data_IF_262032374754
#
_entry.id   IF_262032374754
#
_cell.length_a   1.000
_cell.length_b   1.000
_cell.length_c   1.000
_cell.angle_alpha   90.00
_cell.angle_beta   90.00
_cell.angle_gamma   90.00
#
_symmetry.space_group_name_H-M   'P 1'
#
loop_
_entity.id
_entity.type
_entity.pdbx_description
1 polymer ?
#
# COMPACT_ATOMS: atom_id res chain seq x y z
N UNK A 1 -28.28 30.28 -39.95
CA UNK A 1 -27.46 31.52 -39.20
C UNK A 1 -26.37 31.87 -38.68
N UNK A 2 -25.13 31.85 -38.88
CA UNK A 2 -24.41 31.50 -40.07
C UNK A 2 -23.83 30.07 -39.96
N UNK A 3 -23.18 29.24 -40.83
CA UNK A 3 -22.46 28.47 -41.22
C UNK A 3 -21.76 28.69 -42.55
N UNK A 4 -20.23 28.65 -43.28
CA UNK A 4 -19.46 27.54 -42.76
C UNK A 4 -18.40 27.69 -43.16
N UNK A 5 -16.84 27.17 -44.36
CA UNK A 5 -16.17 25.95 -43.78
C UNK A 5 -14.97 25.49 -43.86
N UNK A 6 -14.25 24.41 -43.69
CA UNK A 6 -13.10 24.34 -44.52
C UNK A 6 -11.80 23.88 -43.71
N UNK A 7 -11.86 22.78 -43.27
CA UNK A 7 -10.43 22.07 -43.59
C UNK A 7 -9.64 22.47 -44.56
N UNK A 8 -8.38 22.28 -44.18
CA UNK A 8 -7.00 21.87 -44.75
C UNK A 8 -6.06 21.10 -44.24
N UNK A 9 -6.18 19.58 -45.51
CA UNK A 9 -5.21 18.83 -44.93
C UNK A 9 -3.79 18.92 -45.54
N UNK A 10 -2.54 18.83 -45.02
CA UNK A 10 -1.21 19.21 -44.81
C UNK A 10 -0.54 18.31 -44.54
N UNK A 11 -0.27 16.95 -44.89
CA UNK A 11 0.56 16.26 -44.29
C UNK A 11 2.40 16.39 -45.36
N UNK A 12 3.12 17.30 -44.77
CA UNK A 12 4.04 16.84 -46.14
C UNK A 12 5.42 17.13 -45.35
N UNK A 13 6.04 15.86 -45.78
CA UNK A 13 7.61 15.40 -44.98
C UNK A 13 8.40 16.36 -46.13
N UNK A 14 9.08 17.26 -45.65
CA UNK A 14 10.26 17.70 -46.65
C UNK A 14 11.51 17.70 -45.78
N UNK A 15 11.91 16.19 -46.02
CA UNK A 15 13.48 16.44 -45.58
C UNK A 15 14.49 16.90 -46.85
N UNK A 16 15.23 18.36 -46.02
CA UNK A 16 15.83 19.13 -46.97
C UNK A 16 17.36 18.40 -46.08
N UNK A 17 18.70 17.76 -46.62
CA UNK A 17 20.06 17.86 -46.16
C UNK A 17 20.72 19.35 -46.67
N UNK A 18 21.14 19.79 -46.25
CA UNK A 18 21.88 21.65 -46.00
C UNK A 18 23.23 21.17 -45.25
N UNK A 19 24.57 21.10 -45.75
CA UNK A 19 25.86 20.89 -45.73
C UNK A 19 26.18 21.85 -44.54
N UNK A 20 27.05 20.65 -43.69
CA UNK A 20 27.52 21.45 -42.10
C UNK A 20 28.87 23.02 -42.46
N UNK A 21 28.02 23.90 -41.81
CA UNK A 21 28.74 25.16 -41.83
C UNK A 21 29.32 24.88 -39.76
N UNK A 22 30.18 25.43 -39.57
CA UNK A 22 30.58 25.09 -38.55
C UNK A 22 30.33 26.48 -37.82
N UNK A 23 29.04 27.15 -37.54
CA UNK A 23 28.43 27.68 -36.41
C UNK A 23 28.76 27.94 -35.09
N UNK A 24 29.61 28.60 -34.15
CA UNK A 24 29.62 28.53 -32.70
C UNK A 24 27.95 28.30 -32.09
N UNK A 25 27.77 27.80 -30.61
CA UNK A 25 26.23 28.12 -30.52
C UNK A 25 25.84 29.41 -30.21
N UNK A 26 25.78 30.00 -31.08
CA UNK A 26 25.10 31.27 -30.98
C UNK A 26 23.86 31.53 -29.77
N UNK A 27 23.84 32.27 -28.56
CA UNK A 27 23.35 32.64 -27.64
C UNK A 27 22.25 31.25 -27.30
N UNK A 28 22.48 31.64 -26.04
CA UNK A 28 21.47 30.68 -25.37
C UNK A 28 20.03 31.00 -25.50
N UNK A 29 19.31 29.68 -25.80
CA UNK A 29 18.16 29.75 -26.64
C UNK A 29 16.76 30.14 -25.74
N UNK A 30 16.75 31.69 -25.37
CA UNK A 30 15.69 32.74 -24.88
C UNK A 30 14.47 32.31 -25.04
N UNK A 31 13.90 31.37 -24.92
CA UNK A 31 11.95 31.13 -24.82
C UNK A 31 11.80 32.33 -23.98
N UNK A 32 10.86 32.85 -24.36
CA UNK A 32 9.81 34.26 -23.92
C UNK A 32 9.21 33.49 -22.58
N UNK A 33 8.89 34.28 -21.71
CA UNK A 33 8.00 33.57 -20.41
C UNK A 33 7.10 33.21 -20.55
N UNK A 34 6.40 33.51 -21.27
CA UNK A 34 4.89 33.38 -21.83
C UNK A 34 5.20 31.99 -22.27
N UNK A 35 5.51 31.65 -23.48
CA UNK A 35 5.69 30.44 -24.17
C UNK A 35 6.33 29.29 -22.92
N UNK A 36 6.90 29.38 -21.71
CA UNK A 36 7.67 28.73 -21.11
C UNK A 36 6.45 28.29 -19.96
N UNK A 37 5.68 29.52 -19.80
CA UNK A 37 4.47 29.05 -19.32
C UNK A 37 3.14 28.13 -20.24
N UNK A 38 3.10 28.40 -20.88
CA UNK A 38 2.15 27.64 -22.09
C UNK A 38 2.68 26.06 -22.06
N UNK A 39 4.00 25.91 -21.86
CA UNK A 39 4.56 24.69 -22.15
C UNK A 39 4.44 23.79 -20.62
N UNK A 40 3.66 24.23 -19.15
CA UNK A 40 3.81 24.00 -18.38
C UNK A 40 2.17 23.67 -17.87
N UNK A 41 2.38 22.36 -17.19
CA UNK A 41 0.89 21.87 -16.91
C UNK A 41 1.04 22.56 -15.34
N UNK A 42 -0.61 23.18 -15.10
CA UNK A 42 -1.04 23.71 -13.79
C UNK A 42 -0.61 22.65 -12.38
N UNK A 43 0.06 23.83 -11.80
CA UNK A 43 0.59 22.35 -10.29
C UNK A 43 -1.14 22.37 -9.68
N UNK A 44 -1.06 20.92 -9.80
CA UNK A 44 -2.62 20.00 -9.12
C UNK A 44 -2.38 19.64 -7.53
N UNK A 45 -3.58 19.69 -7.08
CA UNK A 45 -3.36 19.58 -5.60
C UNK A 45 -3.30 18.21 -5.23
N UNK A 46 -2.56 17.23 -4.16
CA UNK A 46 -2.28 16.20 -3.46
C UNK A 46 -3.40 15.66 -2.73
N UNK A 47 -3.75 14.23 -2.86
CA UNK A 47 -4.44 13.90 -2.27
C UNK A 47 -4.04 12.86 -1.44
N UNK A 48 -4.61 12.56 -0.12
CA UNK A 48 -3.73 11.41 0.92
C UNK A 48 -5.04 11.56 1.75
N UNK A 49 -4.91 9.90 2.26
CA UNK A 49 -5.99 9.59 2.97
C UNK A 49 -6.16 9.21 4.53
N UNK A 50 -7.23 10.25 4.83
CA UNK A 50 -7.56 10.18 6.61
C UNK A 50 -6.73 9.08 7.30
N UNK A 51 -5.84 9.28 7.83
CA UNK A 51 -5.29 8.36 9.13
C UNK A 51 -5.47 8.56 10.34
N UNK A 52 -6.33 9.51 10.65
CA UNK A 52 -6.85 9.96 12.26
C UNK A 52 -7.38 11.14 12.25
N UNK A 53 -9.02 10.96 13.11
CA UNK A 53 -9.17 12.32 13.55
C UNK A 53 -9.49 12.64 14.70
N UNK A 54 -9.20 13.44 15.17
CA UNK A 54 -9.40 13.64 16.64
C UNK A 54 -11.02 15.00 16.78
N UNK A 55 -12.06 14.52 16.66
CA UNK A 55 -12.90 15.96 16.60
C UNK A 55 -13.13 17.05 18.16
N UNK A 56 -12.48 16.72 18.74
CA UNK A 56 -12.52 17.41 20.27
C UNK A 56 -11.17 18.34 19.98
N UNK A 57 -9.81 17.58 19.39
CA UNK A 57 -8.67 18.95 19.05
C UNK A 57 -9.09 19.50 17.47
N UNK A 58 -10.38 18.92 16.82
CA UNK A 58 -10.50 19.67 15.30
C UNK A 58 -9.12 19.14 14.47
N UNK A 59 -8.60 17.63 15.10
CA UNK A 59 -7.05 17.76 14.40
C UNK A 59 -7.38 16.14 13.41
N UNK A 60 -6.95 16.41 12.17
CA UNK A 60 -6.50 15.40 11.21
C UNK A 60 -5.05 15.04 11.12
N UNK A 61 -5.25 13.40 10.87
CA UNK A 61 -3.74 13.00 10.61
C UNK A 61 -3.27 12.75 9.08
N UNK A 62 -2.66 12.81 8.86
CA UNK A 62 -2.42 11.86 7.31
C UNK A 62 -0.93 11.10 7.70
N UNK A 63 -0.90 9.87 6.54
CA UNK A 63 0.53 9.26 6.42
C UNK A 63 1.47 9.72 4.71
N UNK A 64 2.16 9.68 4.74
CA UNK A 64 3.13 9.97 3.27
C UNK A 64 4.42 9.32 3.50
N UNK A 65 4.94 8.73 2.26
CA UNK A 65 6.16 8.52 2.48
C UNK A 65 7.12 9.75 1.89
N UNK A 66 7.98 10.27 1.97
CA UNK A 66 8.84 11.45 1.78
C UNK A 66 9.61 11.15 0.95
N UNK A 67 9.86 11.73 -0.13
CA UNK A 67 10.66 11.42 -1.49
C UNK A 67 11.52 12.69 -1.98
N UNK A 68 12.77 12.87 -2.04
CA UNK A 68 13.23 14.39 -1.89
C UNK A 68 12.63 14.89 -3.50
N UNK A 69 12.22 14.18 -4.49
CA UNK A 69 12.64 15.01 -5.46
C UNK A 69 10.51 15.33 -5.45
N UNK A 70 9.68 14.78 -4.95
CA UNK A 70 8.55 14.90 -4.59
C UNK A 70 8.20 16.14 -3.82
N UNK A 71 7.61 17.54 -5.20
CA UNK A 71 7.75 18.36 -4.34
C UNK A 71 6.40 18.69 -3.65
N UNK A 72 5.23 18.00 -3.46
CA UNK A 72 3.80 18.05 -2.27
C UNK A 72 4.92 17.33 -0.59
N UNK A 73 5.60 16.73 -0.57
CA UNK A 73 5.95 15.69 0.51
C UNK A 73 7.23 16.64 0.63
N UNK A 74 7.92 16.86 0.01
CA UNK A 74 9.19 17.33 0.75
C UNK A 74 8.91 19.02 1.06
N UNK A 75 7.88 19.75 0.58
CA UNK A 75 7.07 20.95 1.10
C UNK A 75 6.28 20.94 1.84
N UNK A 76 5.56 19.84 2.55
CA UNK A 76 5.00 19.02 3.64
C UNK A 76 5.96 18.95 4.97
N UNK A 77 7.27 18.57 4.73
CA UNK A 77 8.66 18.34 5.42
C UNK A 77 8.86 19.29 5.90
N UNK A 78 9.58 20.64 5.00
CA UNK A 78 9.74 22.00 5.04
C UNK A 78 8.97 22.92 5.97
N UNK A 79 7.33 22.05 5.56
CA UNK A 79 6.52 23.50 6.90
C UNK A 79 6.16 22.12 8.38
N UNK A 80 7.34 21.44 8.85
CA UNK A 80 6.61 21.07 9.91
C UNK A 80 7.45 21.32 11.00
N UNK A 81 8.49 22.27 10.50
CA UNK A 81 9.42 22.97 11.43
C UNK A 81 8.68 24.52 11.86
N UNK A 82 7.11 24.89 10.95
CA UNK A 82 6.95 26.00 11.74
C UNK A 82 5.62 25.47 11.48
N UNK A 83 4.95 26.66 12.58
CA UNK A 83 3.18 26.72 12.68
C UNK A 83 2.45 27.40 11.47
N UNK A 84 2.46 26.35 10.28
CA UNK A 84 1.67 27.32 8.87
C UNK A 84 0.44 26.62 8.94
N UNK A 85 -0.15 27.95 7.98
CA UNK A 85 -1.53 27.18 7.70
C UNK A 85 -1.67 26.72 6.50
N UNK A 86 -1.95 25.45 6.13
CA UNK A 86 -1.85 24.56 4.89
C UNK A 86 -3.63 24.89 4.69
N UNK A 87 -3.31 24.80 2.84
CA UNK A 87 -4.79 24.95 2.12
C UNK A 87 -5.34 23.45 2.12
N UNK A 88 -6.25 23.20 2.66
CA UNK A 88 -7.30 21.63 2.47
C UNK A 88 -8.43 21.77 2.29
N UNK A 89 -8.46 21.00 0.68
CA UNK A 89 -9.63 20.56 0.15
C UNK A 89 -10.42 19.28 0.69
N UNK A 90 -11.35 19.37 1.75
CA UNK A 90 -11.81 18.02 1.77
C UNK A 90 -12.54 17.71 0.94
N UNK A 91 -12.05 16.41 0.41
CA UNK A 91 -12.79 15.16 -0.76
C UNK A 91 -13.41 14.15 -0.01
N UNK A 92 -15.10 14.26 0.01
CA UNK A 92 -15.80 13.43 0.74
C UNK A 92 -15.48 11.46 0.52
N UNK A 93 -15.26 10.70 1.24
CA UNK A 93 -14.89 9.43 0.99
C UNK A 93 -16.37 9.05 0.68
N UNK A 94 -16.88 8.78 -0.20
CA UNK A 94 -18.53 8.64 -0.74
C UNK A 94 -18.63 7.35 -0.97
N UNK A 95 -17.52 5.61 -0.68
CA UNK A 95 -18.01 4.31 -0.95
C UNK A 95 -16.82 3.81 0.30
N UNK A 96 -15.80 3.83 0.37
CA UNK A 96 -14.18 3.81 1.05
C UNK A 96 -14.78 3.91 2.42
N UNK A 97 -15.31 3.65 2.98
CA UNK A 97 -15.93 3.49 4.60
C UNK A 97 -16.48 2.59 5.23
N UNK A 98 -16.46 2.17 6.69
CA UNK A 98 -17.00 1.20 7.34
C UNK A 98 -18.53 0.85 6.61
N UNK A 99 -18.52 -0.54 6.74
CA UNK A 99 -20.12 -1.02 6.76
C UNK A 99 -20.92 -0.48 7.70
N UNK A 100 -22.28 0.06 7.27
CA UNK A 100 -23.35 0.43 7.98
C UNK A 100 -24.08 -0.68 9.29
N UNK A 101 -23.66 -2.08 8.20
CA UNK A 101 -24.28 -3.21 8.91
C UNK A 101 -23.32 -2.81 10.18
N UNK A 102 -23.42 -3.72 11.02
CA UNK A 102 -21.81 -3.47 12.43
C UNK A 102 -21.40 -5.10 12.06
N UNK A 103 -22.53 -6.23 12.40
CA UNK A 103 -22.23 -7.36 12.03
C UNK A 103 -21.67 -7.81 10.96
N UNK A 104 -21.14 -7.03 9.83
CA UNK A 104 -20.62 -7.12 8.19
C UNK A 104 -19.01 -7.35 8.55
N UNK A 105 -18.93 -8.56 8.02
CA UNK A 105 -17.23 -8.73 8.81
C UNK A 105 -16.08 -8.16 7.64
N UNK A 106 -15.13 -7.12 8.04
CA UNK A 106 -14.30 -6.71 7.52
C UNK A 106 -12.94 -7.33 7.10
N UNK A 107 -12.35 -7.14 6.21
CA UNK A 107 -11.35 -7.40 5.41
C UNK A 107 -10.12 -6.28 5.12
N UNK A 108 -9.40 -5.78 5.79
CA UNK A 108 -8.45 -4.74 5.33
C UNK A 108 -6.81 -5.05 4.65
N UNK A 109 -6.72 -4.61 3.85
CA UNK A 109 -5.40 -5.06 3.41
C UNK A 109 -4.82 -3.82 2.75
N UNK A 110 -3.96 -4.11 3.18
CA UNK A 110 -2.57 -2.48 3.02
C UNK A 110 -1.10 -2.90 2.69
N UNK A 111 -0.41 -2.12 2.40
CA UNK A 111 0.63 -2.30 2.17
C UNK A 111 1.42 -0.64 2.68
N UNK A 112 2.18 -0.28 3.38
CA UNK A 112 3.02 0.65 3.53
C UNK A 112 2.03 1.97 4.22
N UNK A 113 2.44 2.83 3.81
CA UNK A 113 1.49 4.29 4.07
C UNK A 113 0.00 3.83 3.77
N UNK A 114 -0.76 3.04 2.99
CA UNK A 114 -2.19 2.16 2.18
C UNK A 114 -2.88 1.83 3.53
N UNK A 115 -1.86 1.73 5.19
CA UNK A 115 -2.32 1.73 6.65
C UNK A 115 -3.40 2.52 6.89
N UNK A 116 -3.15 3.69 6.44
CA UNK A 116 -4.16 5.19 6.66
C UNK A 116 -5.40 5.41 6.77
N UNK A 117 -6.43 4.47 5.74
CA UNK A 117 -7.74 4.46 6.09
C UNK A 117 -7.99 3.89 6.93
N UNK A 118 -6.86 2.73 7.25
CA UNK A 118 -7.55 1.43 8.07
C UNK A 118 -7.37 1.50 9.65
N UNK A 119 -6.05 2.51 10.23
CA UNK A 119 -6.03 2.93 11.31
C UNK A 119 -7.43 4.21 11.13
N UNK A 120 -7.90 5.08 10.24
CA UNK A 120 -9.06 5.72 10.70
C UNK A 120 -10.66 4.97 10.75
N UNK A 121 -10.42 4.26 9.97
CA UNK A 121 -11.56 2.62 9.98
C UNK A 121 -11.44 2.56 11.94
N UNK A 122 -10.02 1.76 12.41
CA UNK A 122 -10.21 1.37 13.51
C UNK A 122 -10.70 1.76 14.94
N UNK A 123 -9.85 3.39 14.41
CA UNK A 123 -10.75 4.42 15.25
C UNK A 123 -12.38 4.96 15.49
N UNK A 124 -12.92 4.57 14.10
CA UNK A 124 -14.58 4.69 14.24
C UNK A 124 -15.03 3.00 14.22
N UNK A 125 -14.53 1.95 14.63
CA UNK A 125 -15.11 0.57 15.07
C UNK A 125 -15.14 1.04 16.55
N UNK A 126 -16.37 0.61 17.39
CA UNK A 126 -16.46 0.31 18.13
C UNK A 126 -15.88 -1.45 18.63
N UNK A 127 -15.24 -1.41 19.54
CA UNK A 127 -15.54 -3.20 20.36
C UNK A 127 -16.76 -3.57 19.76
N UNK A 128 -16.53 -4.72 18.91
CA UNK A 128 -17.29 -5.62 18.62
C UNK A 128 -16.58 -7.32 17.99
N UNK A 129 -17.21 -8.40 19.17
CA UNK A 129 -16.95 -9.66 19.68
C UNK A 129 -17.50 -10.77 18.35
N UNK A 130 -18.45 -9.89 17.81
CA UNK A 130 -19.40 -10.96 16.86
C UNK A 130 -19.03 -10.93 15.64
N UNK A 131 -18.45 -9.75 15.33
CA UNK A 131 -17.67 -9.43 13.85
C UNK A 131 -16.23 -10.04 13.66
N UNK A 132 -16.11 -10.52 12.74
CA UNK A 132 -14.43 -10.26 11.89
C UNK A 132 -13.90 -9.09 11.72
N UNK A 133 -12.68 -8.31 12.04
CA UNK A 133 -12.16 -7.31 11.30
C UNK A 133 -10.56 -7.91 11.60
N UNK A 134 -10.25 -7.85 10.73
CA UNK A 134 -8.87 -8.44 9.63
C UNK A 134 -8.02 -7.57 9.02
N UNK A 135 -6.65 -7.16 9.95
CA UNK A 135 -6.14 -6.55 9.54
C UNK A 135 -4.86 -7.36 8.76
N UNK A 136 -4.50 -6.58 7.20
CA UNK A 136 -3.59 -7.91 6.33
C UNK A 136 -2.80 -6.60 6.02
N UNK A 137 -1.13 -6.82 6.75
CA UNK A 137 -0.83 -6.04 6.50
C UNK A 137 0.92 -5.95 5.91
N UNK A 138 1.59 -5.58 5.07
CA UNK A 138 3.06 -5.65 4.41
C UNK A 138 4.08 -4.18 4.52
N UNK A 139 4.52 -4.39 4.73
CA UNK A 139 6.03 -3.36 4.91
C UNK A 139 7.27 -4.11 4.92
N UNK A 140 8.17 -3.14 5.34
CA UNK A 140 9.86 -3.43 4.84
C UNK A 140 10.51 -4.47 6.34
N UNK A 141 10.06 -3.95 7.52
CA UNK A 141 10.54 -4.41 9.00
C UNK A 141 9.30 -4.26 9.78
N UNK A 142 9.21 -4.39 11.70
CA UNK A 142 8.12 -3.44 12.41
C UNK A 142 8.93 -2.08 12.56
N UNK A 143 10.78 -1.92 12.34
CA UNK A 143 10.48 -0.12 12.71
C UNK A 143 9.41 0.75 11.04
N UNK A 144 9.25 -0.08 10.11
CA UNK A 144 8.44 0.45 8.98
C UNK A 144 6.70 0.29 9.74
N UNK A 145 6.55 0.31 10.81
CA UNK A 145 5.25 -0.38 10.90
C UNK A 145 4.40 1.21 11.92
N UNK A 146 3.86 1.56 10.90
CA UNK A 146 3.45 3.04 11.18
C UNK A 146 1.92 2.52 12.33
N UNK A 147 1.80 3.52 13.62
CA UNK A 147 1.00 3.50 14.46
C UNK A 147 0.76 1.76 14.95
N UNK A 148 2.01 1.17 15.04
CA UNK A 148 1.98 -0.12 15.77
C UNK A 148 1.64 -0.39 17.08
N UNK A 149 1.52 0.43 17.84
CA UNK A 149 0.88 0.44 19.66
C UNK A 149 -0.27 1.15 19.76
N UNK A 150 -0.56 1.81 18.37
CA UNK A 150 -2.40 2.09 18.37
C UNK A 150 -3.18 0.88 17.60
N UNK A 151 -2.25 -0.06 16.37
CA UNK A 151 -3.05 -1.14 16.22
C UNK A 151 -3.33 -2.38 16.96
N UNK A 152 -1.74 -2.29 18.39
CA UNK A 152 -1.92 -3.06 18.79
C UNK A 152 -3.12 -3.06 20.52
N UNK A 153 -3.29 -1.49 20.27
CA UNK A 153 -4.40 -1.14 21.41
C UNK A 153 -5.64 -1.44 20.75
N UNK A 154 -6.11 -1.54 19.53
CA UNK A 154 -7.16 -1.63 18.88
C UNK A 154 -7.25 -3.08 18.62
N UNK A 155 -6.60 -3.92 18.77
CA UNK A 155 -6.56 -5.87 18.71
C UNK A 155 -6.71 -5.84 20.04
N UNK A 156 -6.48 -5.40 21.06
CA UNK A 156 -6.68 -5.56 22.58
C UNK A 156 -8.34 -5.29 23.32
N UNK A 157 -8.25 -3.69 22.15
CA UNK A 157 -9.74 -3.50 22.42
C UNK A 157 -11.02 -4.51 21.56
N UNK A 158 -10.35 -5.43 21.10
CA UNK A 158 -11.49 -6.11 19.84
C UNK A 158 -12.12 -5.35 19.04
N UNK A 159 -11.60 -4.09 18.57
CA UNK A 159 -12.42 -2.97 17.50
C UNK A 159 -11.34 -3.77 16.27
N UNK A 160 -10.71 -4.21 16.49
CA UNK A 160 -9.20 -5.40 15.52
C UNK A 160 -9.63 -6.68 16.26
N UNK A 161 -10.30 -7.69 15.45
CA UNK A 161 -10.33 -9.03 15.96
C UNK A 161 -8.52 -9.77 15.04
N UNK A 162 -8.22 -9.40 14.14
CA UNK A 162 -7.40 -9.93 13.58
C UNK A 162 -6.39 -9.25 12.87
N UNK A 163 -5.05 -9.69 13.29
CA UNK A 163 -3.52 -8.82 12.86
C UNK A 163 -2.90 -10.31 12.08
N UNK A 164 -2.54 -9.98 10.92
CA UNK A 164 -1.74 -10.78 9.83
C UNK A 164 -0.32 -9.92 9.18
N UNK A 165 0.52 -9.75 9.56
CA UNK A 165 1.54 -8.68 8.66
C UNK A 165 2.78 -9.61 7.74
N UNK A 166 3.48 -8.77 7.12
CA UNK A 166 4.47 -9.18 6.36
C UNK A 166 5.23 -8.45 5.90
N UNK A 167 6.31 -8.96 6.39
CA UNK A 167 7.61 -8.04 6.38
C UNK A 167 8.51 -8.60 4.96
N UNK A 168 9.06 -7.63 4.32
CA UNK A 168 9.68 -8.09 3.00
C UNK A 168 10.96 -7.65 3.21
N UNK A 169 11.24 -6.67 4.25
CA UNK A 169 13.10 -7.11 4.57
C UNK A 169 13.14 -7.40 6.55
N UNK A 170 12.51 -8.71 6.96
CA UNK A 170 12.59 -8.81 8.47
C UNK A 170 14.17 -8.69 8.73
N UNK A 171 14.45 -7.88 9.85
CA UNK A 171 15.40 -7.77 10.68
C UNK A 171 15.68 -9.68 10.88
N UNK A 172 17.42 -9.82 10.59
CA UNK A 172 17.99 -11.54 10.72
C UNK A 172 18.67 -10.91 12.28
N UNK A 173 18.50 -12.35 12.80
CA UNK A 173 19.70 -12.06 14.33
C UNK A 173 21.37 -12.00 13.82
N UNK A 174 21.42 -11.46 12.87
CA UNK A 174 22.77 -11.32 12.10
C UNK A 174 22.69 -9.68 12.34
N UNK A 175 21.60 -9.25 11.66
CA UNK A 175 21.64 -8.04 11.57
C UNK A 175 21.65 -7.14 13.42
N UNK A 176 21.50 -7.82 14.60
CA UNK A 176 20.94 -7.24 15.55
C UNK A 176 22.67 -6.96 15.91
N UNK A 177 23.22 -6.46 15.99
CA UNK A 177 24.42 -5.70 16.01
C UNK A 177 23.81 -4.28 16.94
N UNK A 178 23.98 -5.08 18.26
CA UNK A 178 23.77 -4.23 19.55
C UNK A 178 24.78 -2.79 19.49
N UNK A 179 24.11 -1.76 19.42
CA UNK A 179 24.77 -0.77 19.74
C UNK A 179 25.89 -0.56 20.85
N UNK A 180 27.32 -0.57 20.69
CA UNK A 180 28.30 -0.77 22.22
C UNK A 180 27.56 0.59 22.80
N UNK A 181 26.96 0.78 23.91
CA UNK A 181 26.72 1.35 25.08
C UNK A 181 26.29 2.85 24.80
N UNK A 182 25.22 3.36 25.17
CA UNK A 182 25.10 4.90 26.28
C UNK A 182 23.69 4.26 27.14
N UNK A 183 23.29 3.58 28.01
CA UNK A 183 22.82 4.47 29.01
C UNK A 183 20.79 4.25 28.89
N UNK A 184 20.75 3.04 29.17
CA UNK A 184 19.16 3.41 29.53
C UNK A 184 18.53 2.27 29.38
N UNK A 185 17.72 2.03 30.52
CA UNK A 185 16.56 1.33 31.30
C UNK A 185 16.19 0.21 30.84
N UNK A 186 16.31 -1.27 30.91
CA UNK A 186 15.63 -2.40 31.02
C UNK A 186 14.84 -3.26 30.06
N UNK A 187 15.75 -4.07 29.28
CA UNK A 187 15.26 -5.15 28.82
C UNK A 187 14.80 -5.86 30.04
N UNK A 188 13.79 -6.58 29.87
CA UNK A 188 12.82 -7.47 30.98
C UNK A 188 12.93 -8.86 30.43
N UNK A 189 13.69 -9.75 30.53
CA UNK A 189 13.54 -11.54 30.31
C UNK A 189 12.34 -11.94 29.95
N UNK A 190 12.15 -12.39 28.57
CA UNK A 190 11.33 -13.65 28.12
C UNK A 190 11.61 -14.34 26.92
N UNK A 191 12.60 -15.25 27.01
CA UNK A 191 12.17 -16.72 26.35
C UNK A 191 13.52 -17.25 27.12
N UNK A 192 12.72 -18.90 27.41
CA UNK A 192 13.95 -19.80 28.04
C UNK A 192 14.18 -21.15 27.31
N UNK A 193 15.13 -21.72 26.93
CA UNK A 193 15.64 -22.73 26.85
C UNK A 193 15.07 -23.95 25.72
N UNK A 194 16.03 -23.85 24.77
CA UNK A 194 16.39 -25.29 24.22
C UNK A 194 17.90 -25.89 23.69
N UNK A 195 18.65 -26.46 24.72
CA UNK A 195 19.24 -26.99 24.23
C UNK A 195 18.91 -28.77 23.51
N UNK A 196 19.99 -28.97 22.58
CA UNK A 196 21.04 -29.00 22.07
C UNK A 196 21.74 -30.18 21.28
N UNK A 197 22.22 -30.43 20.54
CA UNK A 197 23.48 -29.75 19.98
C UNK A 197 24.22 -30.22 18.18
N UNK A 198 25.00 -29.79 17.64
CA UNK A 198 25.87 -30.54 16.94
C UNK A 198 26.68 -29.17 16.09
N UNK A 199 28.34 -29.85 15.85
CA UNK A 199 28.43 -28.96 15.37
C UNK A 199 29.07 -29.38 13.69
N UNK A 200 29.29 -29.30 13.02
CA UNK A 200 30.95 -28.02 12.36
C UNK A 200 31.01 -27.42 11.13
N UNK A 201 31.51 -26.74 11.00
CA UNK A 201 32.23 -25.56 9.85
C UNK A 201 31.79 -26.18 8.22
N UNK A 202 32.20 -25.39 7.48
CA UNK A 202 33.09 -24.36 7.22
C UNK A 202 32.71 -23.11 6.36
N UNK A 203 33.56 -22.25 5.88
CA UNK A 203 33.77 -21.05 4.92
C UNK A 203 33.23 -21.61 3.41
N UNK A 204 32.98 -20.67 2.79
CA UNK A 204 33.71 -19.18 2.65
C UNK A 204 33.09 -18.56 1.21
N UNK A 205 32.80 -17.09 0.85
CA UNK A 205 32.78 -16.29 -0.11
C UNK A 205 31.36 -15.23 -0.02
N UNK A 206 31.20 -14.36 0.75
CA UNK A 206 30.01 -13.54 0.13
C UNK A 206 30.05 -12.32 -1.28
N UNK A 207 29.45 -13.03 -2.36
CA UNK A 207 29.41 -11.92 -3.36
C UNK A 207 27.92 -11.55 -3.04
N UNK A 208 28.12 -9.81 -2.62
CA UNK A 208 26.42 -9.34 -2.05
C UNK A 208 26.25 -8.97 -3.53
N UNK A 209 24.94 -9.13 -4.22
CA UNK A 209 24.48 -8.11 -5.63
C UNK A 209 22.98 -8.31 -4.99
N UNK A 210 22.81 -7.40 -5.42
CA UNK A 210 20.92 -6.92 -5.20
C UNK A 210 20.38 -8.30 -6.15
N UNK A 211 18.87 -8.43 -5.61
CA UNK A 211 18.09 -9.36 -6.32
C UNK A 211 17.51 -8.28 -7.41
N UNK A 212 17.73 -8.36 -8.53
CA UNK A 212 17.60 -7.83 -9.68
C UNK A 212 15.86 -8.50 -10.24
N UNK A 213 15.29 -7.11 -10.24
CA UNK A 213 13.73 -7.62 -10.71
C UNK A 213 13.30 -8.23 -11.61
N UNK A 214 12.73 -10.25 -11.45
CA UNK A 214 13.03 -10.87 -12.72
C UNK A 214 11.27 -10.98 -12.15
N UNK A 215 10.26 -11.50 -13.03
CA UNK A 215 8.51 -11.76 -12.88
C UNK A 215 8.69 -12.53 -12.12
N UNK A 216 7.70 -12.71 -11.43
CA UNK A 216 7.21 -13.70 -10.45
C UNK A 216 5.83 -14.29 -10.93
N UNK A 217 5.49 -14.87 -12.03
CA UNK A 217 4.78 -14.87 -12.90
C UNK A 217 4.17 -16.56 -12.77
N UNK A 218 5.11 -17.25 -12.90
CA UNK A 218 5.23 -18.91 -12.98
C UNK A 218 5.43 -19.54 -12.14
N UNK A 219 6.08 -19.29 -10.88
CA UNK A 219 6.47 -20.11 -9.83
C UNK A 219 5.02 -20.17 -8.78
N UNK A 220 5.08 -21.87 -7.99
CA UNK A 220 4.06 -21.60 -7.26
C UNK A 220 4.80 -21.03 -5.97
N UNK A 221 4.02 -20.85 -4.82
CA UNK A 221 4.00 -19.80 -3.76
C UNK A 221 5.46 -21.02 -3.09
N UNK A 222 6.48 -20.38 -2.75
CA UNK A 222 7.03 -21.29 -2.09
C UNK A 222 7.25 -21.48 -0.84
N UNK A 223 7.44 -22.98 0.01
CA UNK A 223 7.11 -22.65 1.54
C UNK A 223 8.34 -22.11 1.75
N UNK A 224 8.59 -20.74 1.87
CA UNK A 224 9.42 -20.30 3.05
C UNK A 224 8.34 -19.62 3.95
N UNK A 225 8.58 -20.53 4.82
CA UNK A 225 7.45 -19.77 6.14
C UNK A 225 7.72 -17.88 6.31
N UNK A 226 8.56 -17.67 6.09
CA UNK A 226 8.16 -15.97 6.62
C UNK A 226 7.77 -15.44 4.73
N UNK A 227 6.82 -14.78 5.21
CA UNK A 227 5.80 -14.10 4.64
C UNK A 227 6.11 -12.36 4.27
N UNK A 228 6.78 -12.32 3.07
CA UNK A 228 7.41 -11.14 2.97
C UNK A 228 5.76 -10.35 1.86
N UNK A 229 5.14 -10.63 1.43
CA UNK A 229 3.72 -9.71 0.72
C UNK A 229 2.59 -10.57 1.36
N UNK A 230 1.64 -9.22 1.24
CA UNK A 230 0.19 -9.60 1.75
C UNK A 230 -0.65 -10.85 1.08
N UNK A 231 -0.27 -10.86 -0.70
CA UNK A 231 -0.71 -11.87 -1.35
C UNK A 231 -0.23 -13.26 -0.68
N UNK A 232 0.93 -13.50 -0.21
CA UNK A 232 1.40 -14.66 0.59
C UNK A 232 0.75 -14.91 1.98
N UNK A 233 0.44 -13.79 2.28
CA UNK A 233 -0.51 -13.53 3.29
C UNK A 233 -1.97 -14.67 3.22
N UNK A 234 -2.85 -13.90 2.10
CA UNK A 234 -3.66 -14.68 1.27
C UNK A 234 -4.02 -16.16 1.46
N UNK A 235 -2.86 -16.59 0.35
CA UNK A 235 -2.31 -17.91 0.22
C UNK A 235 -2.09 -18.73 1.56
N UNK A 236 -1.52 -18.44 2.07
CA UNK A 236 -1.43 -19.46 3.66
C UNK A 236 -2.32 -19.36 4.26
N UNK A 237 -3.63 -18.49 4.67
CA UNK A 237 -4.60 -18.42 5.28
C UNK A 237 -5.79 -18.36 4.59
N UNK A 238 -5.97 -18.87 3.47
CA UNK A 238 -7.24 -19.48 2.48
C UNK A 238 -7.92 -19.61 2.47
N UNK A 239 -7.98 -20.84 3.57
CA UNK A 239 -8.86 -21.43 4.19
C UNK A 239 -10.03 -20.60 5.23
N UNK A 240 -9.26 -19.57 6.04
CA UNK A 240 -10.06 -18.87 6.96
C UNK A 240 -10.35 -17.42 5.70
N UNK A 241 -9.77 -17.06 4.85
CA UNK A 241 -9.89 -15.58 4.00
C UNK A 241 -11.48 -16.56 3.23
N UNK A 242 -11.75 -17.52 2.83
CA UNK A 242 -12.38 -18.28 1.67
C UNK A 242 -14.03 -18.85 2.56
N UNK A 243 -13.50 -18.96 3.62
CA UNK A 243 -14.84 -19.21 4.58
C UNK A 243 -15.48 -18.00 5.14
N UNK A 244 -14.73 -16.64 5.44
CA UNK A 244 -15.55 -15.55 5.49
C UNK A 244 -15.76 -15.13 4.51
N UNK A 245 -15.20 -15.15 3.31
CA UNK A 245 -15.88 -14.63 1.46
C UNK A 245 -16.74 -15.65 1.00
N UNK A 246 -17.41 -16.59 1.68
CA UNK A 246 -18.53 -17.31 1.06
C UNK A 246 -19.41 -17.16 2.10
N UNK A 247 -18.66 -17.77 3.07
CA UNK A 247 -20.07 -17.83 4.66
C UNK A 247 -20.54 -18.95 4.88
N UNK A 248 -21.10 -18.77 6.08
CA UNK A 248 -22.02 -20.27 6.45
C UNK A 248 -23.40 -20.19 6.17
N UNK A 249 -24.20 -18.85 5.70
CA UNK A 249 -25.61 -18.73 5.11
C UNK A 249 -26.09 -17.72 6.60
N UNK A 250 -25.34 -17.77 7.43
CA UNK A 250 -25.93 -17.38 9.02
C UNK A 250 -25.29 -15.89 9.50
N UNK A 251 -24.16 -16.14 8.80
CA UNK A 251 -22.89 -14.82 8.96
C UNK A 251 -23.48 -13.67 7.93
N UNK A 252 -23.28 -12.60 8.29
CA UNK A 252 -23.52 -11.76 7.46
C UNK A 252 -22.47 -11.43 6.24
N UNK A 253 -22.59 -10.87 4.74
CA UNK A 253 -21.43 -11.05 3.67
C UNK A 253 -19.77 -10.53 4.19
N UNK A 254 -18.90 -10.54 3.80
CA UNK A 254 -17.89 -9.55 3.92
C UNK A 254 -17.34 -9.04 3.22
N UNK A 255 -17.12 -7.79 3.44
CA UNK A 255 -16.49 -6.68 3.29
C UNK A 255 -14.71 -6.67 3.21
N UNK A 256 -14.28 -6.83 1.84
CA UNK A 256 -12.89 -6.58 1.83
C UNK A 256 -12.09 -5.26 1.21
N UNK A 257 -11.08 -4.68 1.72
CA UNK A 257 -11.10 -3.10 1.27
C UNK A 257 -9.47 -3.63 1.36
N UNK A 258 -9.07 -2.73 -0.09
CA UNK A 258 -7.37 -2.54 -0.41
C UNK A 258 -7.04 -1.09 -0.50
N UNK A 259 -6.13 -0.76 0.32
CA UNK A 259 -5.43 0.39 -0.02
C UNK A 259 -3.81 0.12 0.06
N UNK A 260 -3.62 0.63 -1.19
CA UNK A 260 -1.81 0.89 -1.66
C UNK A 260 -1.75 1.29 -3.12
N UNK A 261 -0.68 0.62 -3.27
CA UNK A 261 0.32 0.16 -5.05
C UNK A 261 -0.68 -0.08 -6.10
N UNK A 262 -1.59 0.40 -6.77
CA UNK A 262 -2.46 -0.19 -8.15
C UNK A 262 -1.41 -1.02 -8.90
N UNK A 263 -0.29 -0.20 -9.57
CA UNK A 263 0.62 -1.09 -10.34
C UNK A 263 1.29 -2.69 -9.77
N UNK A 264 1.68 -2.94 -8.96
CA UNK A 264 2.10 -3.83 -7.94
C UNK A 264 1.27 -4.51 -7.07
N UNK A 265 0.68 -3.79 -6.30
CA UNK A 265 -0.31 -4.77 -5.61
C UNK A 265 -1.07 -5.49 -5.93
N UNK A 266 -1.78 -4.74 -6.42
CA UNK A 266 -3.46 -4.97 -6.39
C UNK A 266 -3.49 -6.21 -7.78
N UNK A 267 -2.92 -5.88 -8.79
CA UNK A 267 -2.93 -7.41 -9.78
C UNK A 267 -2.88 -8.82 -8.89
N UNK A 268 -1.19 -9.00 -8.52
CA UNK A 268 -1.04 -9.86 -7.26
C UNK A 268 -1.56 -10.66 -6.19
N UNK A 269 -2.70 -9.44 -5.62
CA UNK A 269 -3.42 -9.51 -4.40
C UNK A 269 -4.54 -10.47 -4.81
N UNK A 270 -5.29 -9.53 -6.62
CA UNK A 270 -6.60 -10.41 -6.63
C UNK A 270 -6.81 -11.39 -7.47
N UNK A 271 -5.17 -11.80 -8.19
CA UNK A 271 -5.06 -13.34 -8.49
C UNK A 271 -5.06 -14.26 -7.48
N UNK A 272 -3.97 -13.67 -6.25
CA UNK A 272 -3.61 -14.88 -5.20
C UNK A 272 -5.33 -14.84 -4.34
N UNK A 273 -6.17 -14.13 -3.98
CA UNK A 273 -7.91 -13.89 -3.94
C UNK A 273 -8.33 -15.28 -4.49
N UNK A 274 -8.37 -15.11 -6.18
CA UNK A 274 -9.08 -16.34 -6.78
C UNK A 274 -8.34 -17.02 -7.09
N UNK A 275 -6.99 -17.64 -7.01
CA UNK A 275 -6.43 -18.56 -7.12
C UNK A 275 -6.87 -19.18 -5.24
N UNK A 276 -6.94 -18.55 -4.14
CA UNK A 276 -7.17 -19.23 -2.79
C UNK A 276 -9.17 -19.19 -2.98
N UNK A 277 -9.75 -19.20 -4.18
CA UNK A 277 -11.14 -19.92 -4.57
C UNK A 277 -11.18 -20.48 -4.85
N UNK A 278 -10.38 -21.35 -5.83
CA UNK A 278 -10.46 -22.20 -7.16
C UNK A 278 -9.71 -23.46 -6.02
N UNK A 279 -8.58 -22.89 -5.16
CA UNK A 279 -8.12 -23.68 -4.29
C UNK A 279 -8.81 -24.56 -3.23
N UNK A 280 -9.72 -23.50 -2.79
CA UNK A 280 -10.64 -24.36 -1.11
C UNK A 280 -11.74 -24.86 -2.53
N UNK A 281 -12.13 -24.60 -3.11
CA UNK A 281 -12.93 -25.69 -4.30
C UNK A 281 -14.93 -25.74 -3.51
N UNK A 282 -14.97 -24.75 -3.02
CA UNK A 282 -16.46 -24.42 -2.06
C UNK A 282 -17.32 -23.61 -3.41
N UNK A 283 -17.50 -23.61 -4.52
CA UNK A 283 -17.98 -23.01 -5.24
C UNK A 283 -18.37 -23.33 -7.01
N UNK A 284 -19.51 -23.16 -7.21
CA UNK A 284 -19.81 -24.00 -9.30
C UNK A 284 -18.81 -22.85 -10.18
N UNK A 285 -18.56 -21.48 -9.83
CA UNK A 285 -17.85 -20.77 -10.72
C UNK A 285 -16.34 -20.44 -10.22
N UNK A 286 -15.60 -19.89 -10.87
CA UNK A 286 -14.09 -19.82 -10.83
C UNK A 286 -13.84 -18.32 -9.75
N UNK A 287 -12.52 -19.03 -8.88
CA UNK A 287 -12.20 -17.76 -8.14
C UNK A 287 -12.17 -16.15 -8.88
N UNK A 288 -11.70 -15.91 -10.41
CA UNK A 288 -11.86 -15.05 -10.79
C UNK A 288 -13.34 -14.27 -10.88
N UNK A 289 -13.85 -15.35 -11.41
CA UNK A 289 -15.70 -14.61 -11.65
C UNK A 289 -15.89 -14.28 -10.25
N UNK A 290 -16.07 -15.17 -9.63
CA UNK A 290 -16.04 -14.30 -7.67
C UNK A 290 -15.73 -13.08 -7.83
N UNK A 291 -13.92 -12.76 -7.60
CA UNK A 291 -13.90 -11.76 -7.56
C UNK A 291 -14.50 -10.62 -8.01
N UNK A 292 -14.70 -10.75 -9.73
CA UNK A 292 -15.56 -9.87 -10.61
C UNK A 292 -17.06 -9.37 -10.23
N UNK A 293 -17.64 -10.68 -9.38
CA UNK A 293 -18.77 -10.37 -8.83
C UNK A 293 -18.85 -10.21 -7.19
N UNK A 294 -18.17 -10.00 -6.45
CA UNK A 294 -17.81 -9.28 -5.34
C UNK A 294 -17.40 -7.59 -5.69
N UNK A 295 -16.75 -7.13 -6.96
CA UNK A 295 -15.96 -6.55 -7.18
C UNK A 295 -17.41 -5.82 -7.28
N UNK A 296 -18.80 -5.72 -8.29
CA UNK A 296 -19.53 -5.54 -8.78
C UNK A 296 -20.46 -5.30 -7.73
N UNK A 297 -20.56 -6.65 -6.79
CA UNK A 297 -21.96 -6.09 -5.68
C UNK A 297 -21.32 -5.26 -4.56
N UNK A 298 -20.42 -4.49 -5.15
CA UNK A 298 -19.51 -3.41 -3.75
C UNK A 298 -18.50 -4.10 -2.36
N UNK A 299 -19.00 -5.34 -2.95
CA UNK A 299 -17.78 -6.42 -1.52
C UNK A 299 -16.52 -6.39 -1.47
N UNK A 300 -15.93 -5.87 -3.06
CA UNK A 300 -14.41 -5.37 -3.08
C UNK A 300 -14.04 -3.65 -3.21
N UNK A 301 -13.62 -3.49 -2.38
CA UNK A 301 -13.24 -2.07 -2.09
C UNK A 301 -11.42 -1.46 -2.52
N UNK A 302 -11.65 -0.23 -3.06
CA UNK A 302 -10.27 -0.15 -3.73
C UNK A 302 -9.95 1.44 -3.30
N UNK A 303 -8.94 1.74 -2.73
CA UNK A 303 -8.37 3.10 -2.38
C UNK A 303 -7.23 2.87 -2.66
N UNK A 304 -6.80 3.55 -4.18
CA UNK A 304 -5.72 3.19 -4.64
C UNK A 304 -4.67 4.59 -5.17
N UNK A 305 -3.43 4.76 -4.98
CA UNK A 305 -2.44 5.18 -5.99
C UNK A 305 -1.57 4.71 -6.79
N UNK A 306 -1.49 5.25 -7.95
CA UNK A 306 -0.26 4.87 -9.05
C UNK A 306 0.95 5.25 -9.16
#
# INVERSE_FOLDING_TARGET
DEEIPSSASGFSTAVQSSKGSHSTPSSANKMPIEDLIDCLSPISGRQYSLAAYDGYKKRVSIIFNHEDWGHCTSWLVSLSSLQSKIPLLHKPATTFCPPKNPATNIIMIAHGTGIAPFHSFLQSLCSDHERTVWLIYGCKNEQHFPFKEEIDKFLNLGSLTKLSVAYSRPETEEDITYPANNNGIIANNIFKEKNSHHQHNSKEGSHNSEPSSKHHKDLPYINDDRQRYVQEIIWKERQTFSSLMIGDGKNPQTSVYICGDQSKMVPELLDAIARSMDAVGQSECTGKDLVNQWTSLGRILRELWV
#
